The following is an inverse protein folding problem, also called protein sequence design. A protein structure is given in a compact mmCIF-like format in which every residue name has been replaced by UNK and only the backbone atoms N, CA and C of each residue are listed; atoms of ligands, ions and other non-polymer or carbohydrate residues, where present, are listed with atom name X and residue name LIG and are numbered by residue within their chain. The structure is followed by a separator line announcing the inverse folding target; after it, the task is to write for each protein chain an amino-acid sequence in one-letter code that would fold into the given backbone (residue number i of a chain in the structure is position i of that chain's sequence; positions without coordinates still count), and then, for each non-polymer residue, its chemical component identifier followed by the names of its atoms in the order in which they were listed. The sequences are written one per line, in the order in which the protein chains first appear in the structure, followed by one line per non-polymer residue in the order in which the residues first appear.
data_IF_420254261877
#
_entry.id   IF_420254261877
#
_cell.length_a   1.000
_cell.length_b   1.000
_cell.length_c   1.000
_cell.angle_alpha   90.00
_cell.angle_beta   90.00
_cell.angle_gamma   90.00
#
_symmetry.space_group_name_H-M   'P 1'
#
loop_
_entity.id
_entity.type
_entity.pdbx_description
1 polymer ?
#
# COMPACT_ATOMS: atom_id res chain seq x y z
N UNK A 1 -13.77 -19.64 -18.77
CA UNK A 1 -14.63 -18.96 -17.56
C UNK A 1 -13.69 -18.85 -15.96
N UNK A 2 -13.67 -20.26 -15.36
CA UNK A 2 -12.51 -20.72 -14.52
C UNK A 2 -11.54 -19.91 -14.45
N UNK A 3 -10.31 -19.57 -15.28
CA UNK A 3 -9.47 -18.72 -15.20
C UNK A 3 -9.98 -17.61 -15.15
N UNK A 4 -10.97 -16.60 -15.63
CA UNK A 4 -11.12 -15.08 -15.34
C UNK A 4 -11.41 -15.28 -13.86
N UNK A 5 -11.98 -16.18 -13.04
CA UNK A 5 -12.57 -16.16 -11.72
C UNK A 5 -10.94 -16.01 -11.10
N UNK A 6 -10.18 -16.98 -11.55
CA UNK A 6 -9.08 -17.53 -10.94
C UNK A 6 -8.27 -16.17 -10.58
N UNK A 7 -7.69 -15.37 -11.67
CA UNK A 7 -6.85 -13.97 -12.06
C UNK A 7 -7.87 -12.82 -11.28
N UNK A 8 -9.32 -12.81 -11.42
CA UNK A 8 -9.71 -11.75 -10.09
C UNK A 8 -9.86 -12.22 -8.62
N UNK A 9 -9.77 -13.20 -8.41
CA UNK A 9 -9.56 -13.49 -7.07
C UNK A 9 -8.57 -13.18 -6.59
N UNK A 10 -7.44 -13.68 -7.42
CA UNK A 10 -5.92 -13.55 -6.94
C UNK A 10 -5.78 -11.87 -6.77
N UNK A 11 -6.16 -11.24 -8.34
CA UNK A 11 -6.22 -9.60 -8.11
C UNK A 11 -6.25 -9.00 -7.22
N UNK A 12 -7.60 -9.25 -6.84
CA UNK A 12 -8.45 -8.47 -5.85
C UNK A 12 -7.93 -8.90 -3.95
N UNK A 13 -7.27 -10.22 -3.88
CA UNK A 13 -6.05 -10.59 -3.00
C UNK A 13 -4.98 -9.86 -2.67
N UNK A 14 -4.38 -9.78 -3.94
CA UNK A 14 -3.36 -8.67 -3.80
C UNK A 14 -3.40 -7.52 -3.86
N UNK A 15 -4.57 -6.40 -4.01
CA UNK A 15 -5.00 -5.59 -3.98
C UNK A 15 -5.28 -5.40 -2.59
N UNK A 16 -6.05 -6.08 -1.57
CA UNK A 16 -6.04 -6.09 -0.44
C UNK A 16 -4.69 -6.12 0.29
N UNK A 17 -3.83 -7.29 0.13
CA UNK A 17 -2.54 -7.38 0.62
C UNK A 17 -1.52 -5.80 0.20
N UNK A 18 -1.76 -5.10 -0.61
CA UNK A 18 -0.65 -4.28 -1.14
C UNK A 18 -1.28 -2.95 0.24
N UNK A 19 -2.56 -2.23 0.12
CA UNK A 19 -3.37 -1.71 1.06
C UNK A 19 -3.10 -1.83 2.69
N UNK A 20 -3.23 -2.87 2.72
CA UNK A 20 -3.22 -3.52 4.83
C UNK A 20 -1.85 -3.73 4.62
N UNK A 21 -0.91 -3.67 3.98
CA UNK A 21 0.65 -3.54 4.46
C UNK A 21 1.07 -1.97 4.11
N UNK A 22 0.62 -1.47 3.21
CA UNK A 22 0.81 -0.02 3.45
C UNK A 22 0.20 0.57 4.87
N UNK A 23 -1.19 0.51 4.87
CA UNK A 23 -1.70 0.74 6.34
C UNK A 23 -0.96 0.52 7.57
N UNK A 24 -0.83 -0.89 7.67
CA UNK A 24 0.23 -1.67 8.58
C UNK A 24 1.46 -0.97 8.85
N UNK A 25 1.57 -0.82 8.23
CA UNK A 25 3.51 0.42 7.89
C UNK A 25 3.82 1.78 8.53
N UNK A 26 2.34 2.43 7.96
CA UNK A 26 1.82 3.69 7.76
C UNK A 26 1.70 3.89 9.99
N UNK A 27 0.89 3.18 10.00
CA UNK A 27 0.51 3.14 11.32
C UNK A 27 1.12 1.89 12.76
N UNK A 28 2.28 1.64 11.80
CA UNK A 28 2.98 0.83 13.36
C UNK A 28 4.01 1.91 14.09
N UNK A 29 3.96 1.34 15.20
CA UNK A 29 4.57 2.03 16.38
C UNK A 29 6.27 2.05 16.44
N UNK A 30 6.31 3.29 15.91
CA UNK A 30 8.20 3.20 15.66
C UNK A 30 9.07 2.83 16.86
N UNK A 31 8.84 3.66 18.00
CA UNK A 31 9.19 3.01 19.17
C UNK A 31 9.77 1.21 19.63
N UNK A 32 8.27 0.56 19.53
CA UNK A 32 8.13 -1.03 19.09
C UNK A 32 9.29 -1.36 18.35
N UNK A 33 9.18 -0.91 16.95
CA UNK A 33 9.96 -1.70 16.10
C UNK A 33 11.19 -1.42 16.65
N UNK A 34 11.75 0.07 16.69
CA UNK A 34 12.71 0.32 16.97
C UNK A 34 13.07 -0.86 18.13
N UNK A 35 12.73 -1.05 19.26
CA UNK A 35 13.32 -1.94 20.36
C UNK A 35 12.95 -3.56 19.74
N UNK A 36 12.12 -4.08 19.36
CA UNK A 36 11.87 -4.92 18.34
C UNK A 36 14.14 -5.70 17.66
N UNK A 37 14.23 -4.49 16.68
CA UNK A 37 14.85 -3.98 16.08
C UNK A 37 16.54 -4.20 16.92
N UNK A 38 16.25 -3.60 17.76
CA UNK A 38 17.58 -3.44 19.18
C UNK A 38 17.92 -5.06 19.37
N UNK A 39 16.54 -5.58 19.82
CA UNK A 39 16.87 -6.92 20.25
C UNK A 39 17.07 -8.39 18.99
N UNK A 40 17.66 -7.95 18.12
CA UNK A 40 18.12 -8.60 17.11
C UNK A 40 16.98 -8.77 16.15
N UNK A 41 16.00 -8.35 16.22
CA UNK A 41 14.91 -8.75 15.46
C UNK A 41 14.72 -8.64 13.56
N UNK A 42 15.30 -9.37 12.37
CA UNK A 42 15.18 -9.12 11.05
C UNK A 42 14.26 -8.10 10.51
N UNK A 43 13.03 -9.06 10.87
CA UNK A 43 11.55 -7.99 10.16
C UNK A 43 11.76 -6.91 10.67
N UNK A 44 12.11 -6.40 12.06
CA UNK A 44 11.65 -5.01 12.49
C UNK A 44 12.83 -4.12 11.43
N UNK A 45 13.91 -4.68 11.66
CA UNK A 45 14.90 -3.98 11.02
C UNK A 45 14.64 -3.46 9.67
N UNK A 46 14.37 -4.76 8.41
CA UNK A 46 13.38 -4.56 7.69
C UNK A 46 12.62 -3.81 7.55
N UNK A 47 11.42 -3.81 8.24
CA UNK A 47 10.30 -2.72 8.31
C UNK A 47 10.92 -1.28 8.92
N UNK A 48 12.08 -0.81 9.57
CA UNK A 48 12.58 0.36 9.48
C UNK A 48 13.56 0.97 8.59
N UNK A 49 13.96 -0.16 7.42
CA UNK A 49 14.86 0.60 6.62
C UNK A 49 13.79 0.93 5.30
N UNK A 50 12.64 0.09 5.12
CA UNK A 50 11.99 0.66 4.62
C UNK A 50 10.90 1.90 4.97
N UNK A 51 10.40 2.32 5.96
CA UNK A 51 9.91 3.33 6.70
C UNK A 51 10.97 4.69 6.38
N UNK A 52 11.85 3.98 6.65
CA UNK A 52 13.49 5.42 6.09
C UNK A 52 13.02 5.83 4.71
N UNK A 53 12.69 5.13 3.70
CA UNK A 53 12.40 5.79 2.33
C UNK A 53 10.99 5.49 1.83
N UNK A 54 10.39 6.79 2.71
CA UNK A 54 8.69 6.75 1.95
C UNK A 54 8.09 6.51 0.98
N UNK A 55 9.08 7.55 0.26
CA UNK A 55 9.03 7.22 -1.72
C UNK A 55 8.63 5.94 -1.81
N UNK A 56 10.00 5.11 -1.83
CA UNK A 56 10.06 3.42 -2.19
C UNK A 56 8.70 2.60 -1.96
N UNK A 57 8.67 2.46 -0.59
CA UNK A 57 7.45 1.84 -0.08
C UNK A 57 6.51 2.25 -0.49
N UNK A 58 5.75 3.36 -0.67
CA UNK A 58 4.37 4.10 -1.16
C UNK A 58 4.60 3.84 -2.70
N UNK A 59 5.21 4.13 -3.19
CA UNK A 59 5.26 3.82 -5.31
C UNK A 59 5.16 2.12 -4.73
N UNK A 60 5.77 1.35 -4.15
CA UNK A 60 5.56 -0.42 -4.28
C UNK A 60 3.77 -0.14 -3.72
N UNK A 61 3.66 -0.22 -2.71
CA UNK A 61 2.03 -0.19 -2.89
C UNK A 61 1.07 0.23 -3.67
N UNK A 62 1.18 1.61 -3.66
CA UNK A 62 0.30 1.97 -4.82
C UNK A 62 0.13 1.61 -6.24
N UNK A 63 2.04 1.28 -6.59
CA UNK A 63 1.82 0.43 -7.98
C UNK A 63 1.51 -0.98 -7.85
N UNK A 64 1.29 -1.42 -7.29
CA UNK A 64 0.93 -2.87 -6.71
C UNK A 64 -0.65 -2.86 -6.78
N UNK A 65 -1.23 -1.92 -5.78
CA UNK A 65 -2.49 -2.03 -5.67
C UNK A 65 -3.12 -1.44 -6.47
N UNK A 66 -3.09 -0.19 -7.39
CA UNK A 66 -3.67 0.22 -9.29
C UNK A 66 -3.02 -0.87 -10.01
N UNK A 67 -2.18 -1.72 -9.69
CA UNK A 67 -1.72 -2.81 -10.84
C UNK A 67 -3.37 -3.75 -11.18
N UNK A 68 -3.05 -4.28 -9.38
CA UNK A 68 -4.41 -5.50 -9.21
C UNK A 68 -5.33 -5.08 -9.42
N UNK A 69 -6.08 -3.76 -9.15
CA UNK A 69 -7.16 -2.95 -9.45
C UNK A 69 -7.39 -3.19 -11.31
N UNK A 70 -6.46 -2.71 -11.99
CA UNK A 70 -6.25 -2.61 -13.58
C UNK A 70 -6.36 -4.01 -14.27
N UNK A 71 -6.21 -4.91 -13.81
CA UNK A 71 -6.03 -6.32 -14.29
C UNK A 71 -7.12 -6.92 -13.62
N UNK A 72 -7.91 -6.61 -12.27
CA UNK A 72 -8.91 -7.18 -12.27
C UNK A 72 -9.96 -6.74 -13.00
N UNK A 73 -10.29 -5.29 -13.32
CA UNK A 73 -11.35 -4.49 -13.73
C UNK A 73 -11.18 -5.31 -15.67
N UNK A 74 -9.78 -5.09 -16.02
CA UNK A 74 -9.85 -5.52 -17.49
C UNK A 74 -10.42 -7.27 -17.71
N UNK A 75 -10.19 -7.82 -16.64
CA UNK A 75 -10.62 -9.22 -16.86
C UNK A 75 -12.11 -9.10 -16.14
N UNK A 76 -13.10 -8.27 -15.58
CA UNK A 76 -13.90 -8.78 -15.04
C UNK A 76 -14.94 -7.70 -16.23
N UNK A 77 -14.43 -6.26 -16.90
CA UNK A 77 -15.02 -6.05 -18.30
C UNK A 77 -14.96 -7.16 -19.35
N UNK A 78 -14.00 -7.96 -19.68
CA UNK A 78 -13.91 -8.51 -20.64
C UNK A 78 -15.38 -9.97 -20.18
N UNK A 79 -15.28 -10.36 -19.15
CA UNK A 79 -15.89 -11.55 -18.91
C UNK A 79 -17.58 -10.99 -18.95
N UNK A 80 -17.46 -9.75 -18.75
CA UNK A 80 -19.23 -9.24 -18.87
C UNK A 80 -19.63 -8.95 -20.06
N UNK A 81 -18.64 -8.44 -21.10
CA UNK A 81 -18.83 -8.28 -22.67
C UNK A 81 -19.20 -9.49 -23.09
N UNK A 82 -19.04 -11.23 -22.47
CA UNK A 82 -19.58 -11.90 -23.25
C UNK A 82 -20.95 -12.50 -22.45
N UNK A 83 -21.35 -11.65 -21.25
CA UNK A 83 -22.25 -12.36 -20.98
C UNK A 83 -23.31 -11.55 -20.39
N UNK A 84 -23.86 -10.53 -20.25
CA UNK A 84 -24.33 -9.10 -20.44
C UNK A 84 -25.00 -8.13 -21.37
N UNK A 85 -25.59 -8.05 -21.80
CA UNK A 85 -26.07 -7.09 -22.76
C UNK A 85 -25.67 -5.57 -22.06
N UNK A 86 -25.17 -4.66 -23.00
CA UNK A 86 -24.32 -3.68 -22.20
C UNK A 86 -25.44 -2.83 -21.07
N UNK A 87 -26.61 -2.72 -21.29
CA UNK A 87 -27.76 -1.84 -21.02
C UNK A 87 -27.60 -2.29 -19.59
N UNK A 88 -27.50 -3.18 -18.79
CA UNK A 88 -27.65 -3.59 -17.53
C UNK A 88 -26.46 -3.65 -16.79
N UNK A 89 -24.95 -3.93 -17.89
CA UNK A 89 -24.22 -4.08 -17.06
C UNK A 89 -23.62 -2.80 -16.32
N UNK A 90 -23.73 -1.15 -16.87
CA UNK A 90 -22.99 -0.23 -16.40
C UNK A 90 -23.66 -0.15 -15.29
N UNK A 91 -24.92 -0.42 -14.56
CA UNK A 91 -25.81 0.11 -13.72
C UNK A 91 -25.43 -0.80 -13.03
N UNK A 92 -25.40 -2.19 -13.27
CA UNK A 92 -25.42 -3.01 -11.93
C UNK A 92 -23.69 -3.18 -11.31
N UNK A 93 -22.85 -3.14 -12.63
CA UNK A 93 -21.11 -3.05 -11.76
C UNK A 93 -21.29 -1.90 -11.18
N UNK A 94 -21.70 -0.34 -11.67
CA UNK A 94 -21.39 0.92 -10.90
C UNK A 94 -21.81 1.16 -9.53
N UNK A 95 -23.54 0.52 -9.80
CA UNK A 95 -23.95 0.53 -8.04
C UNK A 95 -24.09 -0.51 -6.76
N UNK A 96 -23.51 -1.80 -7.56
CA UNK A 96 -23.73 -2.51 -6.40
C UNK A 96 -22.11 -3.43 -6.25
N UNK A 97 -21.07 -3.01 -7.56
CA UNK A 97 -20.18 -4.00 -7.10
C UNK A 97 -18.37 -3.16 -7.32
N UNK A 98 -18.71 -2.22 -7.76
CA UNK A 98 -17.39 -1.37 -7.30
C UNK A 98 -17.70 -1.10 -6.30
N UNK A 99 -18.56 -0.43 -5.32
CA UNK A 99 -18.74 -0.11 -3.77
C UNK A 99 -18.44 -1.23 -2.73
N UNK A 100 -18.96 -2.52 -3.19
CA UNK A 100 -18.39 -3.42 -2.45
C UNK A 100 -16.95 -3.99 -2.56
N UNK A 101 -16.75 -3.92 -4.05
CA UNK A 101 -15.35 -4.48 -4.16
C UNK A 101 -14.16 -3.49 -3.24
N UNK A 102 -14.43 -1.93 -3.63
CA UNK A 102 -13.77 -1.44 -3.31
C UNK A 102 -13.84 -1.46 -1.11
N UNK A 103 -15.22 -1.64 -0.68
CA UNK A 103 -15.22 -1.43 0.91
C UNK A 103 -14.59 -2.87 1.38
N UNK A 104 -14.47 -4.16 0.21
CA UNK A 104 -13.86 -5.16 0.70
C UNK A 104 -12.45 -5.21 0.50
N UNK A 105 -11.51 -4.14 -0.20
CA UNK A 105 -10.47 -4.92 -0.64
C UNK A 105 -9.52 -3.48 -0.35
N UNK A 106 -10.18 -2.76 0.14
CA UNK A 106 -9.49 -1.64 0.31
C UNK A 106 -9.91 -0.97 1.73
N UNK A 107 -11.32 -0.29 2.07
CA UNK A 107 -11.54 -0.09 3.40
C UNK A 107 -11.10 -0.91 4.74
N UNK A 108 -11.82 -2.66 4.33
CA UNK A 108 -11.53 -3.23 5.67
C UNK A 108 -10.13 -3.91 5.85
N UNK A 109 -9.51 -3.93 4.47
CA UNK A 109 -7.33 -4.13 5.05
C UNK A 109 -7.22 -2.80 5.63
N UNK A 110 -7.80 -1.70 5.40
CA UNK A 110 -7.34 -0.33 5.82
C UNK A 110 -7.58 -0.67 7.51
N UNK A 111 -8.79 -0.92 7.45
CA UNK A 111 -9.05 -0.79 8.88
C UNK A 111 -8.19 -2.09 9.66
N UNK A 112 -8.12 -3.36 9.67
CA UNK A 112 -7.83 -4.36 9.78
C UNK A 112 -6.20 -3.78 10.01
N UNK A 113 -5.26 -3.12 9.03
CA UNK A 113 -3.84 -2.78 8.88
C UNK A 113 -3.55 -1.76 9.82
N UNK A 114 -4.45 -0.83 10.26
CA UNK A 114 -4.79 -0.27 11.20
C UNK A 114 -4.36 -0.48 12.80
N UNK A 115 -5.76 -1.60 13.16
CA UNK A 115 -5.68 -1.94 14.12
C UNK A 115 -4.76 -2.95 14.65
N UNK A 116 -3.93 -3.63 13.86
CA UNK A 116 -2.79 -4.94 13.88
C UNK A 116 -1.75 -3.89 13.09
N UNK A 117 -1.35 -2.80 13.13
CA UNK A 117 0.08 -2.44 12.52
C UNK A 117 1.50 -2.72 12.89
N UNK A 118 1.77 -2.66 14.21
CA UNK A 118 2.90 -3.32 14.48
C UNK A 118 3.00 -4.79 14.08
N UNK A 119 2.32 -5.63 14.29
CA UNK A 119 2.41 -6.94 14.33
C UNK A 119 2.18 -7.28 12.71
N UNK A 120 1.39 -6.59 11.82
CA UNK A 120 1.21 -6.93 10.46
C UNK A 120 2.51 -5.93 9.59
N UNK A 121 2.57 -5.42 10.03
CA UNK A 121 4.05 -4.30 9.47
C UNK A 121 4.90 -5.78 9.27
N UNK A 122 5.32 -6.57 10.63
CA UNK A 122 6.49 -7.32 10.59
C UNK A 122 6.30 -8.49 10.01
N UNK A 123 5.02 -9.11 9.44
CA UNK A 123 4.11 -10.48 8.73
C UNK A 123 4.61 -9.99 7.14
N UNK A 124 4.11 -8.71 7.67
CA UNK A 124 4.42 -8.79 5.65
C UNK A 124 5.06 -7.39 4.98
N UNK A 125 6.17 -7.16 6.06
CA UNK A 125 6.83 -6.88 5.34
C UNK A 125 8.22 -7.64 4.55
N UNK A 126 8.07 -8.94 4.85
CA UNK A 126 8.65 -10.12 3.98
C UNK A 126 8.08 -10.42 2.37
N UNK A 127 6.82 -10.83 2.49
CA UNK A 127 5.90 -10.55 1.09
C UNK A 127 5.87 -9.19 0.42
N UNK A 128 6.52 -8.01 1.02
CA UNK A 128 6.32 -6.55 0.88
C UNK A 128 7.60 -6.04 0.03
N UNK A 129 9.08 -7.00 0.48
CA UNK A 129 9.78 -7.23 0.07
C UNK A 129 10.18 -7.49 -1.34
N UNK A 130 9.54 -8.69 -1.62
CA UNK A 130 9.24 -9.75 -2.74
C UNK A 130 8.43 -8.57 -3.70
N UNK A 131 7.69 -8.51 -3.27
CA UNK A 131 6.71 -7.63 -4.47
C UNK A 131 7.63 -6.57 -4.69
N UNK A 132 7.88 -5.73 -3.55
CA UNK A 132 9.51 -4.37 -4.19
C UNK A 132 10.34 -4.85 -5.28
N UNK A 133 10.79 -6.25 -5.08
CA UNK A 133 11.75 -6.32 -5.93
C UNK A 133 11.65 -6.59 -7.63
N UNK A 134 10.08 -7.39 -7.56
CA UNK A 134 9.36 -7.62 -8.52
C UNK A 134 8.72 -6.49 -9.21
N UNK A 135 8.56 -5.47 -9.08
CA UNK A 135 7.66 -3.93 -9.38
C UNK A 135 9.01 -2.87 -9.09
N UNK A 136 10.05 -3.68 -8.95
CA UNK A 136 11.54 -2.35 -8.66
C UNK A 136 11.15 -1.54 -10.33
N UNK A 137 11.41 -2.00 -11.27
CA UNK A 137 11.81 -1.04 -12.46
C UNK A 137 10.59 -0.31 -12.67
N UNK A 138 9.21 -0.78 -12.53
CA UNK A 138 7.88 0.04 -12.54
C UNK A 138 8.26 1.69 -11.38
N UNK A 139 8.48 1.22 -9.93
CA UNK A 139 8.80 1.70 -8.88
C UNK A 139 9.89 3.07 -8.70
N UNK A 140 10.54 2.18 -9.67
CA UNK A 140 12.05 3.53 -9.81
C UNK A 140 11.88 4.27 -11.00
N UNK A 141 10.95 4.06 -12.16
CA UNK A 141 10.79 4.74 -13.20
C UNK A 141 9.62 6.17 -12.17
N UNK A 142 8.49 5.96 -11.58
CA UNK A 142 7.30 6.31 -10.77
C UNK A 142 8.31 7.21 -9.61
N UNK A 143 8.96 6.79 -9.14
CA UNK A 143 9.73 7.75 -8.35
C UNK A 143 10.49 8.54 -8.84
N UNK A 144 11.33 8.14 -9.78
CA UNK A 144 12.00 9.24 -10.36
C UNK A 144 10.92 10.49 -11.11
N UNK A 145 10.05 9.97 -11.59
CA UNK A 145 9.26 11.25 -12.50
C UNK A 145 8.88 11.75 -11.12
N UNK A 146 8.30 11.40 -10.30
CA UNK A 146 7.53 11.86 -8.53
C UNK A 146 8.62 13.01 -8.11
N UNK A 147 10.27 12.68 -7.93
CA UNK A 147 11.35 13.36 -7.45
C UNK A 147 11.46 15.14 -8.46
N UNK A 148 11.08 14.43 -9.82
CA UNK A 148 11.27 15.23 -10.48
C UNK A 148 10.06 16.14 -11.12
N UNK A 149 9.03 15.96 -10.48
CA UNK A 149 8.11 17.10 -10.17
C UNK A 149 8.07 17.71 -8.97
N UNK A 150 8.33 16.89 -7.80
CA UNK A 150 8.69 17.44 -6.80
C UNK A 150 9.71 18.86 -7.01
N UNK A 151 10.74 18.54 -7.44
CA UNK A 151 11.75 19.70 -8.01
C UNK A 151 11.20 20.57 -8.70
N UNK A 152 10.74 20.28 -9.45
CA UNK A 152 10.11 21.70 -10.23
C UNK A 152 8.85 22.16 -9.48
N UNK A 153 8.43 21.46 -9.05
CA UNK A 153 7.89 22.31 -7.71
C UNK A 153 8.87 23.49 -6.87
N UNK A 154 9.85 23.46 -6.67
CA UNK A 154 11.02 24.01 -5.76
C UNK A 154 10.28 23.29 -4.83
N UNK A 155 9.98 22.09 -4.29
CA UNK A 155 9.88 21.49 -3.07
C UNK A 155 11.14 20.62 -2.95
N UNK A 156 11.73 20.30 -1.44
CA UNK A 156 12.72 19.82 -0.64
C UNK A 156 12.24 18.46 -0.18
N UNK A 157 12.76 17.28 -1.15
CA UNK A 157 12.44 16.26 -0.23
C UNK A 157 13.16 15.76 0.80
N UNK A 158 12.59 16.40 2.25
CA UNK A 158 13.34 15.98 3.71
C UNK A 158 12.96 14.51 3.73
N UNK A 159 14.52 13.99 3.90
CA UNK A 159 14.42 12.25 4.16
C UNK A 159 13.94 12.32 5.44
N UNK A 160 12.94 11.57 5.97
CA UNK A 160 12.31 11.06 7.37
C UNK A 160 13.25 11.39 8.53
N UNK A 161 13.45 12.11 8.96
CA UNK A 161 14.39 12.51 10.39
C UNK A 161 13.49 10.95 11.68
N UNK A 162 13.96 10.15 11.95
CA UNK A 162 13.62 9.27 12.68
C UNK A 162 13.56 10.02 13.86
N UNK A 163 14.36 11.06 14.62
CA UNK A 163 13.34 11.98 15.68
C UNK A 163 13.01 13.45 15.46
N UNK A 164 12.13 13.15 16.14
CA UNK A 164 11.68 15.22 16.37
C UNK A 164 13.04 15.42 17.00
N UNK A 165 13.53 16.70 16.77
CA UNK A 165 14.24 17.48 17.02
C UNK A 165 13.75 17.39 18.65
N UNK A 166 14.67 17.84 19.30
CA UNK A 166 14.46 18.68 20.71
C UNK A 166 13.58 19.70 20.87
N UNK A 167 13.00 20.90 19.88
CA UNK A 167 12.10 21.71 19.87
C UNK A 167 11.18 21.41 19.34
N UNK A 168 11.28 20.29 18.80
CA UNK A 168 9.18 19.63 18.61
C UNK A 168 8.83 18.99 19.63
N UNK A 169 9.62 18.18 20.49
CA UNK A 169 9.52 18.13 22.08
C UNK A 169 9.08 18.83 22.69
N UNK A 170 9.77 20.22 22.96
CA UNK A 170 9.43 20.88 23.98
C UNK A 170 8.46 21.57 23.44
N UNK A 171 8.09 21.82 22.02
CA UNK A 171 6.97 22.05 21.70
C UNK A 171 5.17 21.32 21.77
N UNK A 172 5.41 20.40 21.55
CA UNK A 172 4.32 19.14 21.80
C UNK A 172 3.84 19.16 23.88
N UNK A 173 5.20 19.71 24.47
CA UNK A 173 5.26 19.49 25.55
C UNK A 173 4.48 21.06 26.69
N UNK A 174 4.86 21.68 25.79
CA UNK A 174 4.19 22.99 25.47
C UNK A 174 2.99 23.10 25.12
N UNK A 175 1.76 22.32 24.22
CA UNK A 175 0.61 22.59 24.23
C UNK A 175 -0.16 21.50 24.55
N UNK A 176 0.07 20.84 25.76
CA UNK A 176 -0.59 20.54 27.10
C UNK A 176 -0.89 20.84 27.97
#
# INVERSE_FOLDING_TARGET
MLIYIFVILISLSLKSFFTCAEMSLISSNKFKLHFLASEGNVLAQKALKLLAKPQLYLSTTLVGNNLSLIIASAVVSRLISQTVPEQWVNLATSTIMLPATLFLTELIPMSIGRLNATRLSLNLIRPLYYALYILYPFVKGFSFLSEKVVRLLGLKINEAQPFPSRDEIQHILESE
#
